data_IF_365334779324
#
_entry.id   IF_365334779324
#
_cell.length_a   1.000
_cell.length_b   1.000
_cell.length_c   1.000
_cell.angle_alpha   90.00
_cell.angle_beta   90.00
_cell.angle_gamma   90.00
#
_symmetry.space_group_name_H-M   'P 1'
#
loop_
_entity.id
_entity.type
_entity.pdbx_description
1 polymer ?
#
# COMPACT_ATOMS: atom_id res chain seq x y z
N UNK A 1 52.33 28.57 -26.65
CA UNK A 1 51.32 27.19 -26.63
C UNK A 1 50.41 28.02 -25.71
N UNK A 2 48.97 27.84 -27.01
CA UNK A 2 47.86 29.21 -26.66
C UNK A 2 47.30 28.34 -25.10
N UNK A 3 46.83 29.07 -24.47
CA UNK A 3 45.72 29.18 -23.26
C UNK A 3 44.21 29.38 -23.76
N UNK A 4 43.94 28.28 -23.58
CA UNK A 4 42.52 28.42 -23.89
C UNK A 4 41.31 28.84 -22.16
N UNK A 5 40.65 30.00 -22.52
CA UNK A 5 39.93 30.30 -21.80
C UNK A 5 38.56 29.73 -21.94
N UNK A 6 37.44 30.11 -20.95
CA UNK A 6 36.22 29.91 -21.49
C UNK A 6 35.52 28.16 -21.05
N UNK A 7 34.55 27.77 -19.85
CA UNK A 7 33.52 28.77 -19.55
C UNK A 7 33.35 27.83 -18.07
N UNK A 8 32.72 28.39 -16.96
CA UNK A 8 32.46 27.50 -15.55
C UNK A 8 31.05 27.67 -15.95
N UNK A 9 30.24 26.61 -16.09
CA UNK A 9 28.54 26.52 -16.43
C UNK A 9 28.15 26.34 -14.82
N UNK A 10 28.00 27.12 -14.06
CA UNK A 10 27.35 27.42 -12.87
C UNK A 10 25.90 27.20 -13.62
N UNK A 11 25.28 25.60 -13.94
CA UNK A 11 24.13 25.62 -13.65
C UNK A 11 23.39 25.50 -12.38
N UNK A 12 21.99 26.85 -12.31
CA UNK A 12 21.76 27.00 -11.06
C UNK A 12 21.00 26.14 -10.73
N UNK A 13 21.18 25.57 -9.49
CA UNK A 13 20.04 24.76 -8.36
C UNK A 13 18.31 25.30 -8.24
N UNK A 14 17.51 24.56 -9.63
CA UNK A 14 16.56 24.95 -9.29
C UNK A 14 15.56 23.79 -7.89
N UNK A 15 16.55 24.33 -7.06
CA UNK A 15 15.70 24.19 -5.72
C UNK A 15 13.78 24.90 -6.17
N UNK A 16 13.05 24.15 -6.61
CA UNK A 16 12.46 24.10 -6.45
C UNK A 16 11.41 23.55 -4.93
N UNK A 17 11.87 24.13 -4.40
CA UNK A 17 11.04 24.10 -2.85
C UNK A 17 9.54 24.11 -3.62
N UNK A 18 8.81 23.02 -3.67
CA UNK A 18 7.49 22.75 -3.50
C UNK A 18 6.79 22.59 -2.10
N UNK A 19 6.82 23.89 -1.96
CA UNK A 19 5.60 23.92 -0.79
C UNK A 19 4.58 23.72 -1.31
N UNK A 20 4.16 21.86 -1.46
CA UNK A 20 2.80 21.32 -1.35
C UNK A 20 2.54 20.60 0.18
N UNK A 21 1.27 21.17 0.81
CA UNK A 21 0.98 20.69 1.98
C UNK A 21 1.78 19.41 1.99
N UNK A 22 2.10 19.58 3.48
CA UNK A 22 2.92 18.38 3.91
C UNK A 22 2.07 17.20 4.34
N UNK A 23 2.34 16.13 3.25
CA UNK A 23 1.45 15.13 3.46
C UNK A 23 2.05 14.67 4.58
N UNK A 24 0.99 14.81 5.63
CA UNK A 24 1.12 13.39 7.18
C UNK A 24 0.28 12.72 7.53
N UNK A 25 0.98 11.38 7.79
CA UNK A 25 0.34 10.40 7.93
C UNK A 25 -0.51 10.63 9.46
N UNK A 26 -1.78 10.11 8.83
CA UNK A 26 -3.05 10.14 10.14
C UNK A 26 -2.04 9.24 11.38
N UNK A 27 -2.12 9.95 12.47
CA UNK A 27 -1.66 9.68 13.78
C UNK A 27 -1.87 8.69 14.21
N UNK A 28 -1.37 7.89 15.06
CA UNK A 28 -1.73 6.48 15.52
C UNK A 28 -2.31 5.31 14.28
N UNK A 29 -1.93 5.52 12.95
CA UNK A 29 -2.38 4.78 11.86
C UNK A 29 -1.70 3.14 12.26
N UNK A 30 -2.31 2.25 12.12
CA UNK A 30 -0.99 0.85 11.45
C UNK A 30 -2.04 -0.09 11.31
N UNK A 31 -1.81 -1.53 10.87
CA UNK A 31 -2.54 -2.97 10.32
C UNK A 31 -2.93 -3.58 11.31
N UNK A 32 -3.84 -4.26 11.94
CA UNK A 32 -4.58 -5.37 12.77
C UNK A 32 -4.59 -6.49 11.75
N UNK A 33 -3.99 -7.33 12.30
CA UNK A 33 -5.03 -9.03 11.45
C UNK A 33 -6.42 -8.90 11.67
N UNK A 34 -7.37 -9.82 11.19
CA UNK A 34 -8.83 -9.36 10.96
C UNK A 34 -8.87 -10.97 10.07
N UNK A 35 -10.21 -11.90 10.37
CA UNK A 35 -10.86 -13.26 10.24
C UNK A 35 -11.31 -12.62 8.37
N UNK A 36 -11.50 -11.68 7.85
CA UNK A 36 -12.07 -10.96 6.69
C UNK A 36 -12.56 -10.04 6.75
N UNK A 37 -13.15 -9.30 5.50
CA UNK A 37 -13.93 -8.54 4.92
C UNK A 37 -14.25 -6.93 5.97
N UNK A 38 -14.48 -7.41 7.22
CA UNK A 38 -14.82 -7.05 8.39
C UNK A 38 -16.33 -5.91 7.87
N UNK A 39 -16.56 -5.09 8.93
CA UNK A 39 -17.56 -4.32 8.53
C UNK A 39 -17.96 -2.78 7.39
N UNK A 40 -18.83 -2.22 7.32
CA UNK A 40 -19.37 -0.98 6.02
C UNK A 40 -18.13 -0.04 6.39
N UNK A 41 -17.69 0.02 7.23
CA UNK A 41 -16.84 1.55 8.30
C UNK A 41 -15.36 0.92 7.96
N UNK A 42 -15.24 -0.40 7.75
CA UNK A 42 -13.70 -0.74 7.27
C UNK A 42 -13.39 -0.51 6.60
N UNK A 43 -11.73 -0.44 6.33
CA UNK A 43 -10.84 -0.25 5.31
C UNK A 43 -10.05 -1.54 5.75
N UNK A 44 -10.07 -2.94 4.59
CA UNK A 44 -9.60 -3.93 4.66
C UNK A 44 -8.57 -4.38 3.69
N UNK A 45 -7.84 -5.60 4.05
CA UNK A 45 -6.84 -5.68 2.78
C UNK A 45 -6.73 -7.27 2.83
N UNK A 46 -7.18 -8.01 1.94
CA UNK A 46 -6.98 -8.99 1.70
C UNK A 46 -5.66 -9.90 0.67
N UNK A 47 -4.58 -10.51 1.25
CA UNK A 47 -3.42 -10.79 0.46
C UNK A 47 -3.49 -12.31 0.44
N UNK A 48 -2.43 -12.80 -0.56
CA UNK A 48 -2.78 -14.26 -0.61
C UNK A 48 -1.41 -14.55 -1.51
N UNK A 49 -0.55 -15.91 -1.08
CA UNK A 49 0.93 -15.81 -1.49
C UNK A 49 0.46 -17.48 -1.30
N UNK A 50 0.96 -18.06 -2.91
CA UNK A 50 0.63 -19.21 -3.18
C UNK A 50 1.55 -19.70 -4.11
N UNK A 51 2.11 -20.81 -3.65
CA UNK A 51 2.83 -21.77 -4.91
C UNK A 51 2.70 -23.07 -5.09
N UNK A 52 2.03 -23.33 -6.11
CA UNK A 52 1.59 -24.71 -6.23
C UNK A 52 0.32 -25.33 -5.57
N UNK A 53 -0.36 -24.30 -5.22
CA UNK A 53 -1.66 -24.52 -4.63
C UNK A 53 -1.38 -24.40 -2.84
N UNK A 54 -0.33 -23.91 -2.50
CA UNK A 54 -0.07 -23.98 -1.49
C UNK A 54 0.66 -23.10 -0.46
N UNK A 55 0.43 -22.91 0.77
CA UNK A 55 0.64 -21.03 1.05
C UNK A 55 1.65 -20.73 1.41
N UNK A 56 2.58 -19.79 0.65
CA UNK A 56 4.27 -18.94 0.10
C UNK A 56 3.72 -18.18 1.86
N UNK A 57 5.60 -18.34 2.42
CA UNK A 57 5.69 -17.44 2.97
C UNK A 57 5.40 -15.86 2.56
N UNK A 58 5.09 -15.06 3.19
CA UNK A 58 5.16 -13.60 2.25
C UNK A 58 4.82 -12.45 3.28
N UNK A 59 5.23 -11.24 2.77
CA UNK A 59 5.08 -9.92 3.77
C UNK A 59 4.01 -8.98 3.12
N UNK A 60 3.64 -8.11 3.78
CA UNK A 60 2.51 -7.12 3.30
C UNK A 60 2.97 -5.84 3.95
N UNK A 61 3.28 -4.92 2.93
CA UNK A 61 3.55 -3.23 3.59
C UNK A 61 2.58 -2.16 2.92
N UNK A 62 2.09 -1.31 4.36
CA UNK A 62 0.88 -0.46 3.38
C UNK A 62 1.61 1.02 3.74
N UNK A 63 1.48 1.88 3.13
CA UNK A 63 1.60 3.36 3.05
C UNK A 63 0.19 3.95 2.54
N UNK A 64 0.70 5.44 3.12
CA UNK A 64 -0.37 6.75 3.39
C UNK A 64 0.53 7.37 2.27
N UNK A 65 0.14 8.03 1.45
CA UNK A 65 0.76 8.68 0.21
C UNK A 65 2.54 8.61 0.29
N UNK A 66 2.48 7.44 -0.32
CA UNK A 66 3.77 6.71 -0.56
C UNK A 66 4.61 6.88 0.91
N UNK A 67 4.56 7.26 1.79
CA UNK A 67 4.52 7.09 3.30
C UNK A 67 4.58 6.22 3.81
N UNK A 68 6.00 5.66 5.08
CA UNK A 68 5.74 4.65 6.04
C UNK A 68 5.33 5.14 7.05
N UNK A 69 4.38 4.48 8.00
CA UNK A 69 4.67 4.35 9.27
C UNK A 69 4.14 3.28 10.37
N UNK A 70 4.09 4.09 11.47
CA UNK A 70 4.75 2.38 12.46
C UNK A 70 4.05 1.29 12.51
N UNK A 71 4.03 0.26 12.93
CA UNK A 71 3.27 -0.87 12.61
C UNK A 71 2.29 -0.73 10.99
N UNK A 72 2.97 -0.89 10.00
CA UNK A 72 2.25 -0.78 8.68
C UNK A 72 2.85 -1.87 7.83
N UNK A 73 3.29 -3.18 8.55
CA UNK A 73 3.65 -4.62 8.33
C UNK A 73 3.22 -5.33 9.17
N UNK A 74 3.29 -6.68 8.17
CA UNK A 74 2.68 -8.29 8.77
C UNK A 74 3.82 -9.15 7.73
N UNK A 75 4.14 -10.31 8.38
CA UNK A 75 4.62 -11.74 7.50
C UNK A 75 3.03 -12.28 8.17
N UNK A 76 3.30 -13.12 6.43
CA UNK A 76 1.62 -14.36 6.95
C UNK A 76 2.72 -15.20 5.22
N UNK A 77 1.57 -16.56 5.67
CA UNK A 77 1.43 -17.75 4.80
C UNK A 77 0.29 -17.99 4.26
N UNK A 78 0.34 -18.31 2.99
CA UNK A 78 -1.55 -18.32 1.97
C UNK A 78 -2.18 -17.05 2.19
N UNK A 79 -3.43 -16.99 3.04
CA UNK A 79 -4.10 -16.02 2.69
C UNK A 79 -4.20 -15.25 4.42
N UNK A 80 -4.44 -13.99 3.64
CA UNK A 80 -4.58 -13.10 5.05
C UNK A 80 -4.98 -12.44 5.13
N UNK A 81 -6.24 -11.52 6.02
CA UNK A 81 -6.82 -9.96 6.25
C UNK A 81 -6.44 -9.32 7.27
N UNK A 82 -6.19 -8.10 6.72
CA UNK A 82 -5.66 -6.73 7.76
C UNK A 82 -6.45 -5.76 7.85
N UNK A 83 -7.34 -5.30 8.67
CA UNK A 83 -8.01 -4.33 9.19
C UNK A 83 -6.78 -2.74 8.90
N UNK A 84 -6.95 -1.57 8.23
CA UNK A 84 -6.29 -0.54 8.48
C UNK A 84 -6.77 0.17 9.88
N UNK A 85 -6.34 0.42 10.69
CA UNK A 85 -6.50 1.37 11.77
C UNK A 85 -6.07 2.48 11.96
N UNK A 86 -7.35 3.28 12.67
CA UNK A 86 -7.31 4.66 12.31
C UNK A 86 -8.71 5.41 13.38
N UNK A 87 -8.45 6.60 13.96
CA UNK A 87 -9.18 7.13 14.63
C UNK A 87 -10.31 7.64 14.31
N UNK A 88 -10.25 8.08 13.34
CA UNK A 88 -11.42 8.98 12.51
C UNK A 88 -10.99 9.09 10.80
N UNK A 89 -12.08 8.56 9.73
CA UNK A 89 -11.81 8.03 8.83
C UNK A 89 -11.67 9.76 8.42
N UNK A 90 -12.45 10.73 8.46
CA UNK A 90 -12.38 12.09 7.84
C UNK A 90 -10.84 12.04 7.46
N UNK A 91 -9.74 12.07 8.52
CA UNK A 91 -8.35 12.38 8.42
C UNK A 91 -6.91 11.57 7.36
N UNK A 92 -8.06 10.06 6.64
CA UNK A 92 -7.56 9.75 5.35
C UNK A 92 -8.21 10.26 4.32
N UNK A 93 -9.09 11.13 4.38
CA UNK A 93 -10.00 12.16 2.95
C UNK A 93 -8.57 12.18 2.11
N UNK A 94 -9.03 12.29 0.95
CA UNK A 94 -8.18 12.66 -0.11
C UNK A 94 -6.70 12.01 -0.26
N UNK A 95 -6.78 11.00 0.74
CA UNK A 95 -5.22 10.42 1.14
C UNK A 95 -5.16 8.90 -0.28
N UNK A 96 -4.09 8.44 -0.58
CA UNK A 96 -3.52 7.27 -0.86
C UNK A 96 -3.14 5.78 0.52
N UNK A 97 -4.16 4.92 0.14
CA UNK A 97 -3.34 3.88 0.81
C UNK A 97 -3.22 3.16 -0.42
N UNK A 98 -1.79 2.74 -0.08
CA UNK A 98 -1.15 1.82 -1.09
C UNK A 98 -0.35 0.56 -0.59
N UNK A 99 -0.92 -0.69 -0.96
CA UNK A 99 -0.39 -2.24 -0.03
C UNK A 99 0.02 -2.94 -1.37
N UNK A 100 1.78 -3.16 -0.65
CA UNK A 100 2.97 -3.61 -1.31
C UNK A 100 2.86 -5.42 -0.64
N UNK A 101 2.73 -6.25 -1.34
CA UNK A 101 3.00 -7.76 -0.53
C UNK A 101 4.00 -8.51 -1.56
N UNK A 102 4.71 -8.79 -0.97
CA UNK A 102 6.00 -9.39 -1.33
C UNK A 102 6.07 -11.15 -1.09
N UNK A 103 6.21 -11.87 -1.83
CA UNK A 103 6.51 -12.91 -1.37
C UNK A 103 7.78 -13.56 -0.80
N UNK A 104 8.06 -14.20 -0.15
CA UNK A 104 9.78 -15.04 -0.38
C UNK A 104 10.33 -15.78 -1.22
N UNK A 105 9.59 -16.93 -1.87
CA UNK A 105 9.48 -17.35 -3.36
C UNK A 105 9.53 -16.45 -4.18
N UNK A 106 10.37 -15.85 -5.12
CA UNK A 106 9.64 -15.17 -6.22
C UNK A 106 8.95 -15.89 -7.40
N UNK A 107 8.91 -16.94 -7.17
CA UNK A 107 7.77 -17.88 -8.29
C UNK A 107 6.40 -18.23 -7.40
N UNK A 108 6.07 -17.94 -6.19
CA UNK A 108 4.98 -18.09 -5.56
C UNK A 108 3.83 -16.58 -6.33
N UNK A 109 2.70 -16.92 -6.81
CA UNK A 109 1.59 -16.72 -7.11
C UNK A 109 1.27 -15.57 -5.72
N UNK A 110 0.67 -14.31 -5.63
CA UNK A 110 0.69 -12.65 -5.23
C UNK A 110 -0.58 -12.43 -5.33
N UNK A 111 -1.23 -12.28 -4.74
CA UNK A 111 -2.38 -11.48 -4.98
C UNK A 111 -2.63 -10.45 -3.41
N UNK A 112 -3.19 -9.31 -3.72
CA UNK A 112 -3.72 -7.91 -3.53
C UNK A 112 -5.15 -7.12 -3.59
N UNK A 113 -6.03 -6.93 -2.67
CA UNK A 113 -6.95 -6.79 -2.95
C UNK A 113 -7.62 -5.77 -1.45
N UNK A 114 -8.24 -4.63 -1.87
CA UNK A 114 -8.24 -3.32 -0.78
C UNK A 114 -9.51 -3.32 -0.44
N UNK A 115 -10.82 -3.55 -0.50
CA UNK A 115 -11.69 -2.68 0.63
C UNK A 115 -11.92 -1.32 1.31
N UNK A 116 -12.56 -0.47 0.49
CA UNK A 116 -12.56 1.27 1.17
C UNK A 116 -14.01 0.64 2.26
N UNK A 117 -14.30 2.10 2.97
CA UNK A 117 -15.43 2.41 3.94
C UNK A 117 -16.86 2.88 2.72
N UNK A 118 -18.05 1.84 2.78
CA UNK A 118 -19.22 2.11 2.40
C UNK A 118 -19.86 1.37 1.64
N UNK A 119 -18.72 0.31 1.55
CA UNK A 119 -18.93 -1.16 0.70
C UNK A 119 -19.42 -2.28 1.46
N UNK A 120 -20.39 -2.85 1.82
CA UNK A 120 -20.99 -4.19 1.73
C UNK A 120 -20.73 -5.57 1.09
N UNK A 121 -19.83 -6.61 1.39
CA UNK A 121 -19.95 -7.60 0.86
C UNK A 121 -21.13 -8.56 1.55
N UNK A 122 -21.77 -9.38 0.59
CA UNK A 122 -22.40 -10.60 0.83
C UNK A 122 -21.22 -11.47 2.12
N UNK A 123 -21.57 -12.16 2.29
CA UNK A 123 -20.69 -13.10 3.03
C UNK A 123 -19.94 -14.93 1.84
N UNK A 124 -18.66 -14.21 1.27
CA UNK A 124 -18.44 -15.02 0.08
C UNK A 124 -18.28 -14.69 -1.21
N UNK A 125 -18.68 -12.97 -0.96
CA UNK A 125 -18.32 -12.33 -2.81
C UNK A 125 -16.83 -11.29 -2.38
N UNK A 126 -16.05 -11.91 -2.93
CA UNK A 126 -14.70 -11.02 -3.28
C UNK A 126 -14.85 -9.88 -3.95
N UNK A 127 -13.85 -8.75 -3.46
CA UNK A 127 -14.40 -7.47 -3.79
C UNK A 127 -13.62 -6.93 -5.12
N UNK A 128 -15.09 -7.41 -6.16
CA UNK A 128 -14.77 -7.28 -7.06
C UNK A 128 -14.29 -5.51 -7.68
N UNK A 129 -14.15 -4.74 -7.67
CA UNK A 129 -13.78 -3.06 -7.26
C UNK A 129 -12.68 -2.73 -6.64
N UNK A 130 -11.84 -1.91 -7.40
CA UNK A 130 -11.28 -1.14 -6.70
C UNK A 130 -9.27 -1.38 -6.76
N UNK A 131 -8.96 -2.28 -7.79
CA UNK A 131 -7.01 -2.12 -7.43
C UNK A 131 -6.67 -3.60 -6.57
N UNK A 132 -7.76 -4.97 -7.50
CA UNK A 132 -6.81 -6.05 -7.14
C UNK A 132 -5.65 -6.36 -7.84
N UNK A 133 -4.61 -6.72 -7.89
CA UNK A 133 -3.29 -6.84 -8.23
C UNK A 133 -2.80 -8.39 -8.10
N UNK A 134 -2.70 -8.73 -9.34
CA UNK A 134 -2.13 -10.19 -9.09
C UNK A 134 -0.47 -9.88 -9.59
N UNK A 135 0.34 -10.82 -9.57
CA UNK A 135 1.70 -11.07 -9.61
C UNK A 135 2.59 -12.34 -9.13
N UNK A 136 3.55 -12.15 -9.90
CA UNK A 136 4.58 -13.66 -9.57
C UNK A 136 5.80 -12.83 -8.63
N UNK A 137 5.68 -13.26 -7.42
CA UNK A 137 6.88 -12.84 -6.58
C UNK A 137 6.02 -11.55 -5.55
N UNK A 138 5.13 -10.64 -6.41
CA UNK A 138 4.60 -9.31 -5.83
C UNK A 138 3.17 -8.90 -6.21
N UNK A 139 2.80 -8.09 -5.42
CA UNK A 139 1.49 -7.40 -5.73
C UNK A 139 1.77 -5.95 -5.44
N UNK A 140 0.91 -5.27 -5.90
CA UNK A 140 0.24 -4.22 -5.35
C UNK A 140 -0.65 -3.33 -5.73
N UNK A 141 -1.87 -3.51 -4.29
CA UNK A 141 -3.05 -2.56 -4.87
C UNK A 141 -3.38 -1.31 -4.25
N UNK A 142 -4.08 -0.69 -4.47
CA UNK A 142 -4.23 0.90 -3.86
C UNK A 142 -5.54 1.56 -3.55
N UNK A 143 -5.87 2.31 -2.50
CA UNK A 143 -7.36 2.72 -2.66
C UNK A 143 -6.63 4.20 -2.37
N UNK A 144 -7.59 5.28 -3.27
CA UNK A 144 -8.00 6.43 -3.17
C UNK A 144 -8.82 6.58 -2.08
N UNK A 145 -8.64 7.16 -0.80
CA UNK A 145 -9.90 7.77 -0.28
C UNK A 145 -11.02 8.88 -0.71
N UNK A 146 -11.72 8.93 -1.28
CA UNK A 146 -12.49 9.87 -0.91
C UNK A 146 -13.45 10.69 -0.04
#
# INVERSE_FOLDING_TARGET
>A
MAKKKVTVVSALAATALLAGCAQTIVPGMSIEKTDGWGGREDITIEVTAEHNGTGAPAKVTVYQDQMSFDGNQAEFEGEAFYKLNYDNLADLSDSQIRVSVSAQDPAAEVFCAIKGTGYSLEEGDHVNHANEADGTGSATCVLNVD
#
